data_IF_493937001257
#
_entry.id   IF_493937001257
#
_cell.length_a   1.000
_cell.length_b   1.000
_cell.length_c   1.000
_cell.angle_alpha   90.00
_cell.angle_beta   90.00
_cell.angle_gamma   90.00
#
_symmetry.space_group_name_H-M   'P 1'
#
loop_
_entity.id
_entity.type
_entity.pdbx_description
1 polymer ?
#
# COMPACT_ATOMS: atom_id res chain seq x y z
N UNK A 1 42.74 -84.54 -27.32
CA UNK A 1 42.14 -83.90 -27.93
C UNK A 1 40.93 -83.52 -26.64
N UNK A 2 41.87 -83.43 -25.11
CA UNK A 2 40.44 -82.67 -24.48
C UNK A 2 41.04 -81.93 -23.11
N UNK A 3 42.12 -80.70 -23.89
CA UNK A 3 42.22 -79.91 -23.30
C UNK A 3 42.46 -78.34 -23.96
N UNK A 4 42.06 -78.48 -25.08
CA UNK A 4 41.18 -77.48 -25.88
C UNK A 4 39.89 -77.09 -25.51
N UNK A 5 39.25 -77.84 -24.76
CA UNK A 5 37.48 -77.37 -24.62
C UNK A 5 37.31 -76.78 -23.02
N UNK A 6 38.23 -76.87 -22.41
CA UNK A 6 38.14 -76.16 -21.11
C UNK A 6 38.82 -74.87 -21.29
N UNK A 7 38.94 -74.53 -21.88
CA UNK A 7 39.27 -72.51 -22.25
C UNK A 7 37.88 -72.34 -22.95
N UNK A 8 37.65 -73.36 -23.67
CA UNK A 8 36.24 -72.21 -24.27
C UNK A 8 35.10 -71.84 -22.79
N UNK A 9 34.78 -73.21 -22.16
CA UNK A 9 33.85 -72.77 -21.24
C UNK A 9 34.50 -71.79 -19.87
N UNK A 10 35.72 -71.38 -19.80
CA UNK A 10 36.31 -70.22 -19.36
C UNK A 10 36.35 -69.00 -19.70
N UNK A 11 35.95 -68.82 -21.47
CA UNK A 11 35.99 -67.72 -22.16
C UNK A 11 34.26 -67.70 -22.22
N UNK A 12 33.67 -67.92 -22.25
CA UNK A 12 32.09 -67.90 -22.69
C UNK A 12 31.46 -67.71 -21.37
N UNK A 13 31.91 -67.66 -19.99
CA UNK A 13 31.72 -67.18 -19.22
C UNK A 13 32.40 -65.72 -18.39
N UNK A 14 33.53 -65.64 -19.07
CA UNK A 14 34.00 -64.13 -18.69
C UNK A 14 33.77 -63.18 -19.90
N UNK A 15 32.55 -63.76 -20.99
CA UNK A 15 31.82 -63.04 -22.17
C UNK A 15 30.64 -62.60 -21.79
N UNK A 16 29.83 -63.54 -20.79
CA UNK A 16 28.89 -63.26 -20.23
C UNK A 16 28.85 -62.40 -18.42
N UNK A 17 30.04 -62.38 -18.05
CA UNK A 17 30.49 -61.49 -16.81
C UNK A 17 30.77 -59.84 -16.78
N UNK A 18 30.71 -58.93 -18.16
CA UNK A 18 31.07 -58.19 -18.68
C UNK A 18 29.13 -57.54 -18.41
N UNK A 19 29.11 -56.63 -17.19
CA UNK A 19 28.29 -56.02 -16.76
C UNK A 19 26.89 -55.29 -17.40
N UNK A 20 26.40 -56.05 -16.77
CA UNK A 20 24.86 -56.13 -16.50
C UNK A 20 24.59 -54.26 -15.61
N UNK A 21 24.87 -53.27 -16.15
CA UNK A 21 25.17 -52.31 -15.05
C UNK A 21 25.21 -50.86 -16.67
N UNK A 22 24.36 -50.53 -16.87
CA UNK A 22 23.33 -49.07 -17.67
C UNK A 22 22.09 -49.34 -17.89
N UNK A 23 20.83 -50.05 -17.05
CA UNK A 23 19.84 -49.46 -17.30
C UNK A 23 19.97 -48.26 -16.07
N UNK A 24 19.90 -47.04 -16.70
CA UNK A 24 19.57 -45.87 -16.83
C UNK A 24 18.10 -45.92 -16.69
N UNK A 25 17.69 -46.29 -15.61
CA UNK A 25 15.84 -45.84 -15.44
C UNK A 25 16.59 -44.38 -15.68
N UNK A 26 16.01 -43.93 -16.64
CA UNK A 26 15.98 -42.71 -16.90
C UNK A 26 14.58 -41.91 -16.39
N UNK A 27 14.44 -41.18 -14.73
CA UNK A 27 13.91 -41.54 -13.78
C UNK A 27 13.75 -40.14 -14.34
N UNK A 28 12.21 -39.70 -15.39
CA UNK A 28 11.89 -38.72 -15.81
C UNK A 28 11.49 -38.24 -14.44
N UNK A 29 12.20 -37.18 -14.10
CA UNK A 29 11.81 -36.34 -13.29
C UNK A 29 10.82 -35.13 -13.92
N UNK A 30 9.94 -35.55 -13.29
CA UNK A 30 8.30 -35.58 -13.81
C UNK A 30 8.80 -33.93 -12.84
N UNK A 31 8.71 -32.79 -13.75
CA UNK A 31 9.40 -31.61 -13.23
C UNK A 31 7.52 -31.09 -12.82
N UNK A 32 7.28 -31.74 -11.81
CA UNK A 32 5.58 -31.65 -11.50
C UNK A 32 6.13 -29.38 -11.52
N UNK A 33 5.45 -29.06 -12.45
CA UNK A 33 5.44 -27.47 -12.41
C UNK A 33 4.32 -27.37 -11.27
N UNK A 34 4.38 -26.85 -10.38
CA UNK A 34 3.82 -26.12 -8.93
C UNK A 34 2.91 -25.04 -10.36
N UNK A 35 1.98 -25.31 -11.03
CA UNK A 35 1.16 -24.43 -11.69
C UNK A 35 -0.07 -23.51 -10.65
N UNK A 36 0.44 -23.45 -9.19
CA UNK A 36 -0.62 -23.33 -8.12
C UNK A 36 0.59 -22.13 -7.17
N UNK A 37 1.22 -21.59 -7.93
CA UNK A 37 2.34 -20.59 -7.03
C UNK A 37 1.63 -19.49 -7.36
N UNK A 38 1.90 -18.58 -6.63
CA UNK A 38 1.25 -16.87 -6.47
C UNK A 38 1.47 -16.03 -7.15
N UNK A 39 2.24 -15.75 -8.20
CA UNK A 39 2.17 -15.11 -9.45
C UNK A 39 2.03 -15.62 -10.57
N UNK A 40 1.49 -17.33 -10.51
CA UNK A 40 0.80 -18.10 -11.48
C UNK A 40 -0.94 -17.83 -11.30
N UNK A 41 -1.00 -17.99 -10.49
CA UNK A 41 -2.67 -17.53 -9.48
C UNK A 41 -3.06 -16.15 -10.00
N UNK A 42 -1.86 -15.10 -9.63
CA UNK A 42 -2.43 -13.67 -9.91
C UNK A 42 -2.30 -13.40 -11.91
N UNK A 43 -1.16 -14.61 -12.42
CA UNK A 43 -1.48 -14.20 -13.91
C UNK A 43 -2.75 -14.95 -14.67
N UNK A 44 -3.37 -16.00 -14.26
CA UNK A 44 -4.36 -16.33 -14.47
C UNK A 44 -5.64 -15.52 -14.43
N UNK A 45 -5.42 -14.67 -13.21
CA UNK A 45 -7.03 -13.88 -13.12
C UNK A 45 -7.21 -12.65 -13.72
N UNK A 46 -8.32 -12.50 -14.76
CA UNK A 46 -8.11 -11.45 -15.35
C UNK A 46 -8.82 -10.12 -14.52
N UNK A 47 -8.72 -10.31 -13.35
CA UNK A 47 -9.02 -8.75 -13.11
C UNK A 47 -7.83 -8.69 -12.27
N UNK A 48 -6.64 -8.87 -12.39
CA UNK A 48 -4.93 -8.83 -11.71
C UNK A 48 -4.33 -8.91 -12.78
N UNK A 49 -4.57 -8.32 -14.24
CA UNK A 49 -3.49 -8.58 -15.33
C UNK A 49 -2.73 -7.14 -15.24
N UNK A 50 -2.98 -6.12 -14.98
CA UNK A 50 -2.27 -5.20 -14.28
C UNK A 50 -1.22 -5.11 -13.17
N UNK A 51 -1.03 -6.06 -12.41
CA UNK A 51 -0.20 -6.33 -11.04
C UNK A 51 0.83 -7.63 -11.68
N UNK A 52 0.13 -8.37 -12.79
CA UNK A 52 0.63 -9.71 -13.14
C UNK A 52 1.76 -8.87 -14.10
N UNK A 53 1.60 -7.84 -14.81
CA UNK A 53 2.86 -7.10 -15.58
C UNK A 53 3.26 -6.08 -14.18
N UNK A 54 3.42 -5.67 -12.74
CA UNK A 54 3.93 -5.28 -12.11
C UNK A 54 4.89 -6.24 -11.49
N UNK A 55 4.96 -7.65 -11.60
CA UNK A 55 5.36 -8.43 -11.03
C UNK A 55 6.76 -9.03 -12.15
N UNK A 56 6.19 -9.26 -13.18
CA UNK A 56 7.08 -9.38 -14.52
C UNK A 56 8.00 -8.33 -14.70
N UNK A 57 7.46 -6.80 -15.12
CA UNK A 57 8.63 -5.73 -14.97
C UNK A 57 9.24 -5.46 -13.92
N UNK A 58 9.19 -5.85 -13.12
CA UNK A 58 9.99 -5.84 -11.73
C UNK A 58 10.70 -7.10 -11.51
N UNK A 59 10.99 -8.38 -12.21
CA UNK A 59 11.37 -8.93 -11.65
C UNK A 59 10.87 -10.16 -10.16
N UNK A 60 9.63 -9.43 -9.62
CA UNK A 60 9.09 -9.82 -8.71
C UNK A 60 8.72 -11.40 -8.85
N UNK A 61 7.84 -11.38 -10.09
CA UNK A 61 7.37 -13.01 -10.68
C UNK A 61 8.76 -14.14 -10.34
N UNK A 62 9.74 -13.84 -10.85
CA UNK A 62 10.84 -14.79 -10.82
C UNK A 62 11.46 -14.94 -9.11
N UNK A 63 11.54 -13.51 -8.49
CA UNK A 63 11.91 -14.23 -7.15
C UNK A 63 10.47 -15.12 -6.42
N UNK A 64 9.09 -14.89 -6.56
CA UNK A 64 8.23 -15.68 -5.95
C UNK A 64 8.15 -16.88 -6.34
N UNK A 65 8.57 -16.93 -7.80
CA UNK A 65 8.32 -18.03 -8.30
C UNK A 65 9.50 -19.24 -8.24
N UNK A 66 10.65 -18.82 -7.58
CA UNK A 66 11.78 -19.86 -7.29
C UNK A 66 11.81 -19.76 -6.32
N UNK A 67 11.53 -18.82 -5.48
CA UNK A 67 11.60 -18.96 -3.99
C UNK A 67 11.02 -20.19 -3.07
N UNK A 68 11.29 -20.41 -1.95
CA UNK A 68 10.48 -20.84 -1.36
C UNK A 68 10.11 -20.96 -0.43
N UNK A 69 9.10 -19.71 0.07
CA UNK A 69 7.62 -18.92 0.00
C UNK A 69 7.91 -18.95 2.03
N UNK A 70 6.82 -18.93 2.63
CA UNK A 70 5.79 -18.89 2.06
C UNK A 70 5.77 -16.96 1.51
N UNK A 71 5.15 -16.75 1.09
CA UNK A 71 4.83 -15.16 0.15
C UNK A 71 3.46 -14.94 0.57
N UNK A 72 3.25 -13.43 1.00
CA UNK A 72 1.33 -13.43 0.98
C UNK A 72 1.68 -11.94 0.05
N UNK A 73 1.41 -12.02 -1.52
CA UNK A 73 0.78 -10.83 -2.51
C UNK A 73 0.00 -10.04 -2.19
N UNK A 74 -0.19 -8.85 -1.89
CA UNK A 74 -1.35 -7.73 -2.23
C UNK A 74 -1.29 -7.63 -3.73
N UNK A 75 -2.38 -7.93 -4.21
CA UNK A 75 -2.63 -7.78 -5.40
C UNK A 75 -3.64 -6.93 -5.77
N UNK A 76 -3.33 -5.49 -6.25
CA UNK A 76 -4.34 -4.37 -6.83
C UNK A 76 -5.14 -5.04 -7.64
N UNK A 77 -6.58 -4.91 -7.64
CA UNK A 77 -7.06 -5.36 -9.23
C UNK A 77 -6.81 -3.84 -10.14
N UNK A 78 -7.60 -4.44 -11.37
CA UNK A 78 -6.88 -3.90 -12.64
C UNK A 78 -8.26 -2.57 -12.68
N UNK A 79 -8.98 -2.35 -11.80
CA UNK A 79 -9.75 -0.81 -11.55
C UNK A 79 -8.86 -0.27 -10.32
N UNK A 80 -8.30 -0.78 -9.54
CA UNK A 80 -7.56 0.01 -8.56
C UNK A 80 -6.35 0.94 -9.29
N UNK A 81 -5.62 -0.14 -10.57
CA UNK A 81 -4.50 0.08 -11.46
C UNK A 81 -5.00 1.70 -12.09
N UNK A 82 -6.48 1.78 -12.67
CA UNK A 82 -6.88 2.73 -13.48
C UNK A 82 -6.94 3.57 -12.58
N UNK A 83 -7.73 3.59 -11.59
CA UNK A 83 -7.40 4.99 -10.74
C UNK A 83 -6.25 5.45 -10.36
N UNK A 84 -5.36 4.68 -10.22
CA UNK A 84 -3.68 5.46 -10.39
C UNK A 84 -3.12 5.31 -11.22
N UNK A 85 -4.00 5.90 -12.40
CA UNK A 85 -3.58 6.15 -13.59
C UNK A 85 -3.06 5.35 -14.26
N UNK A 86 -2.85 3.86 -14.44
CA UNK A 86 -2.27 2.55 -15.40
C UNK A 86 -3.39 1.92 -16.04
N UNK A 87 -4.12 2.44 -16.90
CA UNK A 87 -5.17 2.00 -17.50
C UNK A 87 -4.61 0.57 -18.57
N UNK A 88 -4.59 -0.31 -17.69
CA UNK A 88 -4.39 -1.71 -18.11
C UNK A 88 -2.94 -1.95 -18.30
N UNK A 89 -2.35 -3.55 -18.52
CA UNK A 89 -0.99 -3.92 -18.32
C UNK A 89 -0.11 -3.36 -19.20
N UNK A 90 -0.47 -2.80 -20.18
CA UNK A 90 0.37 -2.31 -21.12
C UNK A 90 1.01 -0.85 -20.83
N UNK A 91 -0.07 0.40 -20.27
CA UNK A 91 0.17 0.95 -18.92
C UNK A 91 1.63 1.07 -18.28
N UNK A 92 1.49 -0.58 -17.16
CA UNK A 92 2.00 -0.64 -16.25
C UNK A 92 3.54 -1.23 -17.17
N UNK A 93 3.73 -1.71 -17.94
CA UNK A 93 4.88 -2.05 -18.88
C UNK A 93 5.87 -0.58 -19.39
N UNK A 94 4.66 0.30 -19.57
CA UNK A 94 5.49 1.93 -20.01
C UNK A 94 6.42 2.68 -18.63
N UNK A 95 5.03 2.67 -17.88
CA UNK A 95 5.79 3.50 -16.54
C UNK A 95 6.94 3.31 -15.86
N UNK A 96 7.30 3.85 -14.99
CA UNK A 96 8.69 4.10 -13.93
C UNK A 96 9.22 2.76 -14.11
N UNK A 97 10.30 2.34 -14.20
CA UNK A 97 10.76 0.88 -13.69
C UNK A 97 10.74 1.03 -12.13
N UNK A 98 11.92 2.13 -11.64
CA UNK A 98 11.89 2.02 -10.35
C UNK A 98 11.04 2.48 -9.52
N UNK A 99 9.69 3.04 -10.14
CA UNK A 99 8.54 3.01 -9.46
C UNK A 99 7.55 1.75 -9.27
N UNK A 100 7.60 0.56 -10.78
CA UNK A 100 7.28 -0.30 -10.70
C UNK A 100 7.97 -1.35 -9.78
N UNK A 101 9.11 -1.59 -9.65
CA UNK A 101 9.91 -2.51 -8.95
C UNK A 101 9.68 -1.85 -7.19
N UNK A 102 9.76 -0.59 -7.14
CA UNK A 102 9.14 -0.26 -5.63
C UNK A 102 7.64 -0.87 -5.40
N UNK A 103 6.74 -0.69 -5.91
CA UNK A 103 5.45 -1.25 -5.66
C UNK A 103 5.44 -2.39 -5.71
N UNK A 104 5.61 -3.15 -6.43
CA UNK A 104 6.10 -4.74 -6.19
C UNK A 104 6.74 -5.41 -4.89
N UNK A 105 8.01 -4.76 -4.56
CA UNK A 105 8.51 -5.23 -3.47
C UNK A 105 7.60 -4.51 -2.17
N UNK A 106 6.77 -3.63 -2.23
CA UNK A 106 5.77 -2.59 -1.62
C UNK A 106 4.72 -3.69 -1.31
N UNK A 107 4.32 -4.41 -2.34
CA UNK A 107 2.91 -5.09 -2.41
C UNK A 107 3.28 -6.83 -2.07
N UNK A 108 4.21 -6.99 -1.60
CA UNK A 108 4.95 -8.29 -1.27
C UNK A 108 5.30 -8.30 0.27
N UNK A 109 4.68 -9.35 1.13
CA UNK A 109 4.97 -10.02 2.04
C UNK A 109 6.04 -11.30 2.51
N UNK A 110 7.08 -11.19 3.01
CA UNK A 110 7.87 -12.52 3.66
C UNK A 110 6.93 -13.37 4.66
N UNK A 111 6.11 -14.59 4.26
CA UNK A 111 5.21 -15.31 5.40
C UNK A 111 4.40 -15.10 4.82
N UNK A 112 3.51 -15.92 4.91
CA UNK A 112 2.22 -16.28 5.34
C UNK A 112 1.10 -15.74 6.12
N UNK A 113 1.01 -14.99 6.27
CA UNK A 113 -0.29 -13.68 6.89
C UNK A 113 -1.97 -14.29 6.30
N UNK A 114 -2.41 -14.53 7.09
CA UNK A 114 -3.88 -14.72 7.06
C UNK A 114 -4.32 -13.49 7.83
N UNK A 115 -4.44 -12.39 7.18
CA UNK A 115 -4.62 -11.01 7.79
C UNK A 115 -6.14 -11.17 8.65
N UNK A 116 -7.38 -11.97 7.74
CA UNK A 116 -8.41 -11.55 8.49
C UNK A 116 -8.27 -12.11 10.08
N UNK A 117 -7.32 -13.22 10.06
CA UNK A 117 -6.97 -13.79 11.77
C UNK A 117 -5.87 -13.31 12.58
N UNK A 118 -4.94 -12.12 12.10
CA UNK A 118 -4.11 -11.65 13.02
C UNK A 118 -4.70 -10.69 13.82
N UNK A 119 -4.49 -10.93 15.16
CA UNK A 119 -4.63 -9.89 16.05
C UNK A 119 -4.32 -8.41 16.12
N UNK A 120 -5.17 -7.74 14.92
CA UNK A 120 -5.18 -6.54 14.81
C UNK A 120 -5.42 -5.39 15.71
N UNK A 121 -4.41 -4.57 16.34
CA UNK A 121 -4.77 -3.26 17.32
C UNK A 121 -5.41 -2.37 15.25
N UNK A 122 -5.55 -0.85 16.27
CA UNK A 122 -6.28 -0.28 14.86
C UNK A 122 -4.71 0.43 14.62
N UNK A 123 -4.61 0.12 12.93
CA UNK A 123 -3.49 0.66 12.28
C UNK A 123 -2.18 -0.03 12.52
N UNK A 124 -2.26 -1.62 12.87
CA UNK A 124 -1.21 -2.30 13.01
C UNK A 124 0.12 -2.37 12.33
N UNK A 125 1.06 -1.71 12.41
CA UNK A 125 2.84 -2.41 11.94
C UNK A 125 2.57 -3.42 11.15
N UNK A 126 2.87 -3.18 10.06
CA UNK A 126 3.42 -4.98 9.50
C UNK A 126 4.82 -4.24 8.44
N UNK A 127 5.26 -5.28 8.04
CA UNK A 127 6.49 -4.91 7.39
C UNK A 127 6.32 -6.01 5.77
N UNK A 128 6.90 -5.27 5.11
CA UNK A 128 6.87 -5.70 3.62
C UNK A 128 8.08 -5.50 3.22
N UNK A 129 8.66 -6.15 1.76
CA UNK A 129 9.15 -5.89 1.30
C UNK A 129 9.92 -4.51 0.93
N UNK A 130 9.02 -3.85 0.78
CA UNK A 130 9.04 -2.19 0.41
C UNK A 130 9.21 -0.99 1.30
N UNK A 131 8.66 -1.85 2.57
CA UNK A 131 8.88 -0.88 3.90
C UNK A 131 7.90 -1.11 5.04
N UNK A 132 7.64 -0.13 6.04
CA UNK A 132 6.27 -0.21 6.89
C UNK A 132 4.53 -0.25 5.89
N UNK A 133 3.82 -0.85 6.39
CA UNK A 133 2.56 -0.84 6.00
C UNK A 133 1.56 -0.89 7.39
N UNK A 134 0.36 -0.63 7.32
CA UNK A 134 -0.48 -0.38 8.47
C UNK A 134 -1.84 -1.27 8.33
N UNK A 135 -2.40 -2.00 9.09
CA UNK A 135 -3.56 -3.16 9.33
C UNK A 135 -4.19 -2.92 9.46
N UNK A 136 -5.52 -2.30 9.59
CA UNK A 136 -6.71 -2.22 10.60
C UNK A 136 -7.60 -3.01 10.17
N UNK A 137 -8.21 -4.29 11.19
CA UNK A 137 -9.36 -5.10 11.17
C UNK A 137 -10.49 -4.52 11.77
N UNK A 138 -11.15 -4.43 11.58
CA UNK A 138 -12.76 -3.97 12.19
C UNK A 138 -13.72 -4.66 12.05
N UNK A 139 -14.91 -4.84 12.77
CA UNK A 139 -15.60 -6.10 13.02
C UNK A 139 -16.82 -4.63 13.61
N UNK A 140 -18.22 -5.03 12.89
CA UNK A 140 -18.92 -4.44 13.40
C UNK A 140 -20.58 -5.19 13.17
N UNK A 141 -20.56 -6.07 14.12
CA UNK A 141 -21.95 -6.63 13.96
C UNK A 141 -21.41 -8.24 13.50
N UNK A 142 -22.09 -8.09 12.11
CA UNK A 142 -21.67 -9.19 11.00
C UNK A 142 -20.69 -8.86 9.58
N UNK A 143 -20.52 -7.33 10.08
CA UNK A 143 -19.54 -7.25 9.06
C UNK A 143 -18.33 -6.74 9.62
N UNK A 144 -17.12 -7.32 8.22
CA UNK A 144 -15.96 -7.59 8.51
C UNK A 144 -14.85 -6.65 7.72
N UNK A 145 -14.48 -5.28 8.33
CA UNK A 145 -13.09 -4.91 6.68
C UNK A 145 -12.02 -5.22 7.47
N UNK A 146 -11.00 -5.35 6.46
CA UNK A 146 -9.71 -5.12 6.48
C UNK A 146 -9.42 -4.16 5.58
N UNK A 147 -8.68 -3.24 5.97
CA UNK A 147 -7.70 -2.47 5.15
C UNK A 147 -5.91 -2.81 5.22
N UNK A 148 -5.76 -2.25 4.11
CA UNK A 148 -3.95 -2.05 4.80
C UNK A 148 -3.92 -0.50 3.74
N UNK A 149 -3.30 -0.17 4.65
CA UNK A 149 -2.70 1.43 4.48
C UNK A 149 -3.92 2.73 3.72
N UNK A 150 -5.22 1.90 4.51
CA UNK A 150 -6.04 2.78 3.66
C UNK A 150 -6.82 2.24 2.73
N UNK A 151 -6.30 1.25 2.04
CA UNK A 151 -6.91 0.16 1.10
C UNK A 151 -7.76 -1.17 1.63
N UNK A 152 -8.92 -1.14 0.52
CA UNK A 152 -9.72 -2.15 1.32
C UNK A 152 -9.62 -3.61 0.60
N UNK A 153 -9.39 -4.64 1.76
CA UNK A 153 -8.98 -6.03 1.01
C UNK A 153 -10.58 -6.29 0.53
N UNK A 154 -10.33 -6.45 -0.80
CA UNK A 154 -11.71 -6.81 -1.68
C UNK A 154 -11.85 -8.27 -1.61
N UNK A 155 -10.56 -9.13 -1.79
CA UNK A 155 -10.97 -10.66 -1.30
C UNK A 155 -9.43 -11.03 -0.52
N UNK A 156 -9.55 -12.31 0.14
CA UNK A 156 -8.51 -12.47 1.73
C UNK A 156 -8.35 -14.06 1.69
N UNK A 157 -7.49 -14.01 1.87
CA UNK A 157 -6.58 -15.59 1.35
C UNK A 157 -6.60 -16.48 0.34
N UNK A 158 -7.34 -16.15 -0.80
CA UNK A 158 -6.88 -16.88 -1.82
C UNK A 158 -5.41 -17.75 -1.84
N UNK A 159 -5.61 -18.82 -1.60
CA UNK A 159 -4.41 -19.73 -1.21
C UNK A 159 -4.01 -20.19 -3.06
N UNK A 160 -2.30 -20.14 -2.64
CA UNK A 160 -1.78 -20.82 -3.68
C UNK A 160 -0.80 -22.12 -2.81
N UNK A 161 0.02 -22.60 -3.76
CA UNK A 161 1.42 -23.33 -3.04
C UNK A 161 2.28 -22.92 -2.35
N UNK A 162 2.62 -21.87 -2.45
CA UNK A 162 3.81 -21.30 -2.07
C UNK A 162 3.53 -19.44 -1.32
N UNK A 163 2.09 -19.86 -0.94
CA UNK A 163 1.16 -18.60 0.15
C UNK A 163 0.08 -18.21 -0.33
N UNK A 164 -0.33 -17.08 -0.19
CA UNK A 164 -1.40 -16.53 0.00
C UNK A 164 -1.69 -15.11 -0.90
N UNK A 165 -2.54 -14.84 -1.41
CA UNK A 165 -3.23 -13.60 -2.42
C UNK A 165 -4.37 -12.59 -1.81
N UNK A 166 -3.67 -11.60 -1.09
CA UNK A 166 -4.62 -10.42 -0.64
C UNK A 166 -5.24 -9.41 -1.88
N UNK A 167 -6.53 -9.70 -2.73
CA UNK A 167 -6.71 -8.63 -3.52
C UNK A 167 -7.51 -7.03 -2.55
N UNK A 168 -6.47 -6.22 -3.61
CA UNK A 168 -6.90 -4.56 -3.05
C UNK A 168 -8.00 -3.72 -3.69
N UNK A 169 -8.11 -2.95 -3.00
CA UNK A 169 -9.43 -1.58 -4.23
C UNK A 169 -8.56 -0.66 -4.65
N UNK A 170 -7.08 -0.46 -3.79
CA UNK A 170 -6.13 1.06 -4.60
C UNK A 170 -4.57 0.13 -4.35
N UNK A 171 -4.12 0.44 -5.67
CA UNK A 171 -2.53 0.49 -5.48
C UNK A 171 -1.91 0.76 -4.25
N UNK A 172 -0.83 0.40 -3.66
CA UNK A 172 -0.29 0.85 -2.37
C UNK A 172 0.71 2.06 -2.89
N UNK A 173 1.30 3.02 -2.74
CA UNK A 173 2.49 3.31 -3.18
C UNK A 173 3.55 3.20 -1.96
N UNK A 174 4.81 3.24 -2.17
CA UNK A 174 5.38 3.21 -0.85
C UNK A 174 5.93 4.35 -0.46
N UNK A 175 5.64 4.77 0.84
CA UNK A 175 6.36 6.12 1.16
C UNK A 175 7.89 6.56 0.40
N UNK A 176 8.20 7.61 0.32
CA UNK A 176 9.63 7.79 -0.07
C UNK A 176 10.68 8.84 0.63
N UNK A 177 10.05 9.11 1.92
CA UNK A 177 9.97 9.93 3.06
C UNK A 177 9.97 9.56 4.44
N UNK A 178 10.60 9.65 5.42
CA UNK A 178 10.25 8.69 6.56
C UNK A 178 10.10 9.56 7.42
N UNK A 179 9.61 11.21 7.16
CA UNK A 179 9.11 12.20 7.57
C UNK A 179 7.96 12.91 6.95
N UNK A 180 6.89 13.02 7.99
CA UNK A 180 5.70 13.96 7.37
C UNK A 180 6.16 15.63 6.56
N UNK A 181 7.28 15.92 7.60
CA UNK A 181 7.71 17.19 7.12
C UNK A 181 8.09 17.29 5.98
N UNK A 182 8.80 16.57 5.72
CA UNK A 182 9.90 15.83 4.30
C UNK A 182 8.86 15.50 3.21
N UNK A 183 7.71 15.00 3.63
CA UNK A 183 6.95 14.75 2.28
C UNK A 183 6.26 15.74 1.81
N UNK A 184 5.81 16.92 2.65
CA UNK A 184 5.34 18.07 2.93
C UNK A 184 6.12 18.87 1.66
N UNK A 185 7.49 19.22 1.90
CA UNK A 185 8.61 19.94 1.47
C UNK A 185 8.68 19.34 -0.16
N UNK A 186 8.39 18.24 -0.14
CA UNK A 186 8.72 17.66 -1.26
C UNK A 186 7.37 17.59 -2.30
N UNK A 187 6.35 17.98 -2.52
CA UNK A 187 5.15 18.11 -2.88
C UNK A 187 5.18 19.74 -3.11
N UNK A 188 5.09 19.74 -4.87
CA UNK A 188 4.70 21.42 -5.37
C UNK A 188 3.60 21.76 -5.53
N UNK A 189 2.43 21.32 -4.93
CA UNK A 189 1.25 21.68 -4.49
C UNK A 189 0.82 22.42 -3.16
N UNK A 190 1.80 22.26 -2.67
CA UNK A 190 1.55 22.75 -0.87
C UNK A 190 2.60 23.39 -0.49
N UNK A 191 3.70 24.31 -1.35
CA UNK A 191 4.47 24.59 -0.82
C UNK A 191 4.83 26.41 -0.09
N UNK A 192 3.28 26.71 -0.15
CA UNK A 192 2.78 28.01 0.65
C UNK A 192 2.96 27.20 2.02
N UNK A 193 2.35 26.27 2.14
CA UNK A 193 2.08 25.38 3.37
C UNK A 193 3.75 25.03 3.78
N UNK A 194 3.81 24.46 3.39
CA UNK A 194 5.83 23.69 3.91
C UNK A 194 6.21 25.23 4.26
N UNK A 195 5.96 26.37 3.58
CA UNK A 195 6.78 27.46 4.36
C UNK A 195 6.21 28.05 5.85
N UNK A 196 5.46 27.95 5.63
CA UNK A 196 4.22 28.16 7.10
C UNK A 196 4.23 27.23 7.68
N UNK A 197 4.64 25.78 7.50
CA UNK A 197 5.23 25.35 8.95
C UNK A 197 6.83 25.30 8.98
N UNK A 198 7.36 25.98 8.78
CA UNK A 198 9.18 26.40 8.88
C UNK A 198 8.90 27.45 9.47
N UNK A 199 7.97 28.32 9.36
CA UNK A 199 8.18 29.83 9.53
C UNK A 199 7.55 29.84 10.61
N UNK A 200 6.66 28.76 11.15
CA UNK A 200 5.91 29.10 12.70
C UNK A 200 6.77 27.98 13.72
N UNK A 201 7.59 27.49 13.41
CA UNK A 201 7.93 26.80 14.15
C UNK A 201 7.48 25.35 14.04
N UNK A 202 6.49 24.68 13.34
CA UNK A 202 5.37 23.51 13.75
C UNK A 202 6.11 22.16 13.09
N UNK A 203 7.24 22.38 11.96
CA UNK A 203 7.97 21.56 11.38
C UNK A 203 8.86 21.01 12.55
N UNK A 204 9.03 21.39 13.16
CA UNK A 204 9.79 20.68 14.38
C UNK A 204 8.70 19.66 15.36
N UNK A 205 7.80 20.45 14.87
CA UNK A 205 6.69 19.24 16.14
C UNK A 205 6.38 17.81 15.25
N UNK A 206 6.22 17.95 14.51
CA UNK A 206 5.71 17.03 13.29
C UNK A 206 6.43 16.20 12.74
N UNK A 207 8.06 16.74 13.08
CA UNK A 207 9.23 15.59 12.75
C UNK A 207 9.88 15.12 14.14
N UNK A 208 8.87 14.80 15.27
CA UNK A 208 9.07 14.26 16.29
C UNK A 208 8.55 12.93 16.22
N UNK A 209 8.71 12.20 17.76
CA UNK A 209 7.82 10.74 17.49
C UNK A 209 6.11 10.88 17.03
N UNK A 210 6.44 10.29 15.87
CA UNK A 210 4.79 10.48 15.53
C UNK A 210 3.70 9.28 15.71
N UNK A 211 3.08 8.97 15.82
CA UNK A 211 2.04 9.11 13.87
C UNK A 211 1.86 10.38 13.81
N UNK A 212 1.81 11.38 12.46
CA UNK A 212 0.43 12.52 12.70
C UNK A 212 0.11 12.07 11.80
N UNK A 213 -1.29 12.73 11.19
CA UNK A 213 -1.82 12.87 10.32
C UNK A 213 -2.12 14.67 9.80
N UNK A 214 -1.59 15.20 8.68
CA UNK A 214 -1.93 16.44 8.31
C UNK A 214 -2.64 16.46 6.95
N UNK A 215 -3.61 17.49 7.30
CA UNK A 215 -4.47 17.78 6.20
C UNK A 215 -3.89 19.21 5.56
N UNK A 216 -3.50 18.80 4.32
CA UNK A 216 -2.33 20.08 3.52
C UNK A 216 -2.92 20.97 2.89
N UNK A 217 -3.23 22.17 3.02
CA UNK A 217 -4.08 23.11 2.03
C UNK A 217 -3.40 23.43 0.91
N UNK A 218 -3.67 22.99 -0.39
CA UNK A 218 -2.75 23.43 -1.43
C UNK A 218 -2.50 24.83 -1.26
N UNK A 219 -1.76 25.13 -2.44
CA UNK A 219 -1.39 26.77 -2.95
C UNK A 219 -2.31 27.43 -3.48
N UNK A 220 -3.50 27.18 -3.89
CA UNK A 220 -4.21 28.04 -4.17
C UNK A 220 -5.39 28.09 -2.32
N UNK A 221 -5.55 27.18 -1.78
CA UNK A 221 -6.35 27.58 -0.67
C UNK A 221 -5.09 28.43 0.00
N UNK A 222 -4.16 28.30 0.18
CA UNK A 222 -3.52 28.86 0.74
C UNK A 222 -3.61 30.36 0.33
N UNK A 223 -3.29 30.75 -0.68
CA UNK A 223 -3.46 32.34 -1.92
C UNK A 223 -5.14 32.63 -1.35
N UNK A 224 -6.04 31.49 -1.21
CA UNK A 224 -7.10 32.07 -0.75
C UNK A 224 -7.45 32.54 0.34
N UNK A 225 -6.19 32.12 1.48
CA UNK A 225 -6.48 32.39 2.95
C UNK A 225 -6.03 33.98 2.82
N UNK A 226 -5.13 34.60 2.18
CA UNK A 226 -3.89 35.46 1.90
C UNK A 226 -2.80 35.09 2.26
N UNK A 227 -2.29 34.06 1.87
CA UNK A 227 -0.68 33.49 2.40
C UNK A 227 -0.30 32.86 0.94
N UNK A 228 -0.40 34.38 -0.05
CA UNK A 228 -0.13 33.76 -1.62
C UNK A 228 1.15 34.20 -1.52
N UNK A 229 2.37 34.67 -0.94
CA UNK A 229 3.54 35.09 -0.95
C UNK A 229 4.67 34.55 0.70
N UNK A 230 5.24 33.98 0.29
CA UNK A 230 6.24 33.90 1.63
C UNK A 230 6.68 34.70 2.46
N UNK A 231 6.25 36.31 1.93
CA UNK A 231 6.65 37.38 2.96
C UNK A 231 5.18 37.68 3.79
N UNK A 232 4.04 37.02 2.95
CA UNK A 232 3.18 37.27 3.79
C UNK A 232 2.81 36.73 4.59
N UNK A 233 3.34 35.35 4.93
CA UNK A 233 3.59 34.16 5.82
C UNK A 233 4.51 34.92 6.95
N UNK A 234 5.40 35.52 6.72
CA UNK A 234 6.32 35.80 7.34
C UNK A 234 6.32 36.95 8.19
N UNK A 235 4.98 38.41 8.13
CA UNK A 235 4.31 38.81 8.10
C UNK A 235 3.23 38.46 8.97
N UNK A 236 2.95 37.48 8.95
CA UNK A 236 1.83 36.75 9.80
C UNK A 236 1.78 36.77 11.27
N UNK A 237 1.00 37.38 11.74
CA UNK A 237 1.16 36.82 13.60
C UNK A 237 1.46 35.37 13.74
N UNK A 238 2.53 35.57 14.04
CA UNK A 238 2.97 33.77 14.64
C UNK A 238 2.06 32.69 15.67
N UNK A 239 1.27 33.40 16.20
CA UNK A 239 0.63 32.99 17.63
C UNK A 239 -0.57 32.27 16.41
N UNK A 240 -1.39 33.04 15.55
CA UNK A 240 -2.30 32.94 14.89
C UNK A 240 -2.23 32.15 13.57
N UNK A 241 -0.91 32.34 13.30
CA UNK A 241 -0.39 31.08 11.89
C UNK A 241 -0.09 29.83 12.66
N UNK A 242 0.79 29.72 14.13
CA UNK A 242 0.72 28.58 14.84
C UNK A 242 -0.23 27.51 14.81
N UNK A 243 -1.55 28.38 15.41
CA UNK A 243 -3.03 28.36 15.87
C UNK A 243 -3.42 27.48 14.49
N UNK A 244 -3.46 27.83 13.44
CA UNK A 244 -3.75 27.61 12.28
C UNK A 244 -3.62 26.48 11.88
N UNK A 245 -1.80 26.34 11.63
CA UNK A 245 -1.45 25.33 11.25
C UNK A 245 -1.37 24.21 12.42
N UNK A 246 -1.76 23.72 13.80
CA UNK A 246 -2.23 23.16 14.41
C UNK A 246 -4.05 22.63 14.15
N UNK A 247 -4.33 23.51 13.50
CA UNK A 247 -5.69 23.29 13.22
C UNK A 247 -5.80 22.20 12.40
N UNK A 248 -4.83 22.04 11.69
CA UNK A 248 -4.87 21.22 9.98
C UNK A 248 -3.81 19.90 10.96
N UNK A 249 -3.30 19.68 11.97
CA UNK A 249 -2.98 18.34 12.36
C UNK A 249 -3.65 17.80 13.31
N UNK A 250 -3.35 16.70 13.10
CA UNK A 250 -3.52 15.54 14.24
C UNK A 250 -2.36 14.66 14.79
N UNK A 251 -2.36 14.39 15.89
CA UNK A 251 -1.48 13.45 16.50
C UNK A 251 -1.86 11.84 16.84
N UNK A 252 -2.10 11.56 15.38
CA UNK A 252 -2.76 9.81 15.12
C UNK A 252 -2.26 9.48 13.74
N UNK A 253 -2.17 8.28 13.53
CA UNK A 253 -2.24 7.92 11.83
C UNK A 253 -3.63 6.96 11.55
N UNK A 254 -4.55 8.85 10.37
CA UNK A 254 -5.70 8.33 10.18
C UNK A 254 -5.47 8.91 8.56
N UNK A 255 -5.48 7.28 7.65
CA UNK A 255 -6.07 7.07 6.63
C UNK A 255 -7.53 7.42 6.70
N UNK A 256 -8.31 7.82 4.80
CA UNK A 256 -9.57 8.22 4.89
C UNK A 256 -10.42 6.96 5.34
N UNK A 257 -10.28 5.57 5.22
CA UNK A 257 -10.65 4.37 5.64
C UNK A 257 -11.02 4.31 7.20
N UNK A 258 -10.24 4.88 7.54
CA UNK A 258 -10.28 4.84 8.97
C UNK A 258 -11.78 5.14 9.56
N UNK A 259 -12.14 7.03 8.84
CA UNK A 259 -13.13 7.60 9.00
C UNK A 259 -14.55 7.31 8.58
N UNK A 260 -13.70 6.12 7.48
CA UNK A 260 -15.69 5.52 6.63
C UNK A 260 -15.61 4.19 7.65
N UNK A 261 -14.92 3.63 8.65
CA UNK A 261 -15.11 2.55 9.65
C UNK A 261 -15.65 3.03 10.90
N UNK A 262 -15.28 4.04 11.25
CA UNK A 262 -15.43 5.28 12.42
C UNK A 262 -17.20 5.50 12.43
N UNK A 263 -17.23 6.08 11.51
CA UNK A 263 -18.47 7.31 11.32
C UNK A 263 -20.16 6.69 11.53
N UNK A 264 -20.08 5.94 11.81
CA UNK A 264 -21.44 4.95 12.79
C UNK A 264 -22.27 4.96 11.95
N UNK A 265 -23.73 5.28 11.49
CA UNK A 265 -24.76 5.48 11.02
C UNK A 265 -25.04 6.97 10.88
N UNK A 266 -24.72 7.90 11.32
CA UNK A 266 -24.15 9.92 11.18
C UNK A 266 -23.80 9.70 9.63
N UNK A 267 -22.68 8.91 8.84
CA UNK A 267 -21.85 9.00 8.31
C UNK A 267 -20.81 10.82 8.14
N UNK A 268 -20.90 10.73 9.94
CA UNK A 268 -20.47 12.13 10.19
C UNK A 268 -19.70 11.92 11.53
N UNK A 269 -18.17 12.32 11.51
CA UNK A 269 -17.67 12.01 12.83
C UNK A 269 -17.10 13.39 13.18
N UNK A 270 -16.59 13.51 14.56
CA UNK A 270 -15.48 14.32 14.90
C UNK A 270 -14.03 14.33 15.42
N UNK A 271 -13.42 14.85 14.55
CA UNK A 271 -11.78 14.82 15.01
C UNK A 271 -11.08 15.70 15.10
N UNK A 272 -10.41 15.16 16.78
CA UNK A 272 -10.50 16.29 17.54
C UNK A 272 -8.19 16.42 16.95
N UNK A 273 -7.85 17.96 16.57
CA UNK A 273 -7.02 18.75 16.33
C UNK A 273 -5.68 18.83 17.21
N UNK A 274 -4.83 18.94 16.71
CA UNK A 274 -3.37 19.63 17.77
C UNK A 274 -3.62 21.05 18.46
N UNK A 275 -4.35 21.62 17.80
CA UNK A 275 -5.30 23.29 18.63
C UNK A 275 -5.91 23.11 19.93
N UNK A 276 -6.74 21.56 19.61
CA UNK A 276 -7.85 21.42 21.00
C UNK A 276 -9.16 21.71 20.24
N UNK A 277 -8.85 21.99 19.00
CA UNK A 277 -10.43 22.06 18.40
C UNK A 277 -10.26 20.89 18.04
N UNK A 278 -12.21 20.80 17.32
CA UNK A 278 -12.52 19.55 16.49
C UNK A 278 -13.15 20.20 14.88
N UNK A 279 -12.95 19.25 14.28
CA UNK A 279 -13.61 19.52 12.74
C UNK A 279 -14.32 18.02 12.20
N UNK A 280 -15.29 18.67 11.95
CA UNK A 280 -16.49 17.63 11.38
C UNK A 280 -16.00 16.62 10.21
N UNK A 281 -15.41 15.55 9.75
CA UNK A 281 -15.63 14.68 9.30
C UNK A 281 -16.76 13.99 8.29
N UNK A 282 -16.74 13.84 6.89
CA UNK A 282 -18.04 13.91 6.64
C UNK A 282 -18.20 12.70 5.35
N UNK A 283 -18.64 11.80 5.34
CA UNK A 283 -18.53 10.61 4.10
C UNK A 283 -18.80 11.00 3.04
N UNK A 284 -18.32 10.59 1.57
CA UNK A 284 -18.41 10.73 0.08
C UNK A 284 -19.05 9.68 0.02
N UNK A 285 -20.54 9.82 -0.39
CA UNK A 285 -21.21 8.47 -1.18
C UNK A 285 -20.09 8.59 -2.15
N UNK A 286 -20.25 6.96 -2.75
CA UNK A 286 -19.75 6.60 -3.96
C UNK A 286 -21.19 6.36 -4.78
N UNK A 287 -20.99 7.02 -6.08
CA UNK A 287 -22.23 7.03 -6.63
C UNK A 287 -22.26 6.09 -7.75
N UNK A 288 -21.67 4.88 -7.93
CA UNK A 288 -21.31 3.95 -8.61
C UNK A 288 -21.32 2.69 -7.35
N UNK A 289 -21.87 2.78 -6.35
CA UNK A 289 -21.42 1.89 -5.75
C UNK A 289 -22.55 1.89 -4.23
N UNK A 290 -23.75 1.73 -4.09
CA UNK A 290 -24.74 1.82 -3.41
C UNK A 290 -24.38 1.84 -1.95
N UNK A 291 -24.56 2.46 -0.23
CA UNK A 291 -24.21 1.86 0.89
C UNK A 291 -22.52 2.12 0.59
N UNK A 292 -21.90 2.59 -0.07
CA UNK A 292 -20.13 2.51 0.22
C UNK A 292 -19.92 3.93 -0.20
N UNK A 293 -18.54 4.43 0.51
CA UNK A 293 -18.21 6.10 0.43
C UNK A 293 -17.03 5.65 -0.14
N UNK A 294 -16.26 6.85 -1.90
CA UNK A 294 -15.70 7.05 -1.76
C UNK A 294 -14.20 7.84 -1.65
N UNK A 295 -14.89 8.81 -0.22
CA UNK A 295 -13.98 9.25 0.68
C UNK A 295 -14.36 9.99 1.43
N UNK A 296 -13.97 10.93 2.21
CA UNK A 296 -14.64 12.22 2.99
C UNK A 296 -14.42 13.71 2.35
N UNK A 297 -15.22 14.12 3.06
CA UNK A 297 -14.76 15.62 3.11
C UNK A 297 -14.83 16.27 4.59
N UNK A 298 -13.74 17.42 5.25
CA UNK A 298 -13.84 17.86 6.33
C UNK A 298 -14.40 19.72 6.43
N UNK A 299 -14.78 19.79 7.42
CA UNK A 299 -15.41 20.84 7.74
C UNK A 299 -14.71 21.82 9.42
N UNK A 300 -14.06 22.22 9.72
CA UNK A 300 -13.91 23.04 10.34
C UNK A 300 -15.20 24.47 11.12
N UNK A 301 -14.95 24.66 12.57
CA UNK A 301 -16.03 25.52 12.48
C UNK A 301 -16.60 26.37 11.99
N UNK A 302 -15.80 27.39 11.56
CA UNK A 302 -15.35 28.71 10.77
C UNK A 302 -15.97 28.36 9.54
N UNK A 303 -15.99 26.80 8.76
CA UNK A 303 -16.42 27.10 7.70
C UNK A 303 -17.78 26.46 7.15
N UNK A 304 -18.09 27.20 6.43
CA UNK A 304 -19.62 27.26 6.08
C UNK A 304 -19.66 26.27 4.44
N UNK A 305 -18.40 25.88 4.03
CA UNK A 305 -18.54 24.81 2.65
C UNK A 305 -17.69 23.77 3.15
N UNK A 306 -18.05 22.57 2.78
CA UNK A 306 -17.03 21.67 2.80
C UNK A 306 -15.79 21.51 2.33
N UNK A 307 -14.90 21.33 2.75
CA UNK A 307 -13.67 21.03 1.99
C UNK A 307 -13.33 19.80 1.65
N UNK A 308 -13.32 19.72 0.20
CA UNK A 308 -12.06 18.40 -0.75
C UNK A 308 -10.81 17.38 -0.42
N UNK A 309 -10.95 16.72 -0.54
CA UNK A 309 -8.88 15.67 -0.37
C UNK A 309 -8.80 15.95 -1.97
N UNK A 310 -7.80 16.36 -2.26
CA UNK A 310 -7.15 16.52 -3.85
C UNK A 310 -5.85 15.37 -3.87
N UNK A 311 -5.57 14.98 -2.67
CA UNK A 311 -4.32 13.91 -2.47
C UNK A 311 -4.89 13.06 -1.80
N UNK A 312 -4.89 11.92 -1.18
CA UNK A 312 -5.09 11.33 0.10
C UNK A 312 -4.59 9.78 0.33
N UNK A 313 -4.40 9.71 1.40
CA UNK A 313 -3.73 8.09 2.00
C UNK A 313 -2.15 8.76 1.57
N UNK A 314 -1.23 9.69 1.35
CA UNK A 314 -0.13 10.01 1.06
C UNK A 314 1.09 9.04 2.35
N UNK A 315 1.43 8.40 2.65
CA UNK A 315 1.89 7.37 3.24
C UNK A 315 3.56 8.26 3.43
N UNK A 316 3.97 8.48 4.87
CA UNK A 316 5.35 8.87 5.55
C UNK A 316 5.58 7.64 6.43
N UNK A 317 6.65 7.27 6.46
CA UNK A 317 6.91 7.22 8.23
C UNK A 317 6.92 7.11 9.45
N UNK A 318 6.31 8.65 9.75
CA UNK A 318 6.09 8.76 11.23
C UNK A 318 4.48 9.88 10.94
N UNK A 319 3.93 9.44 9.58
CA UNK A 319 2.63 10.11 9.48
C UNK A 319 1.70 9.86 8.04
N UNK A 320 0.82 10.40 8.01
CA UNK A 320 -0.31 10.21 6.61
C UNK A 320 -0.51 11.48 6.24
N UNK A 321 -0.19 12.22 5.18
CA UNK A 321 -0.57 13.45 4.45
C UNK A 321 -1.63 13.09 3.91
N UNK A 322 -2.52 14.25 3.32
CA UNK A 322 -3.35 14.90 3.00
C UNK A 322 -3.55 15.66 2.42
N UNK A 323 -3.78 16.30 1.04
CA UNK A 323 -4.13 17.37 0.64
C UNK A 323 -5.49 18.08 0.23
N UNK A 324 -5.75 19.47 0.36
CA UNK A 324 -7.11 19.45 0.38
C UNK A 324 -7.39 21.21 -0.18
N UNK A 325 -8.25 21.08 -0.63
CA UNK A 325 -8.62 22.36 -1.72
C UNK A 325 -9.21 23.43 -1.30
N UNK A 326 -9.13 23.42 0.43
CA UNK A 326 -9.20 24.82 1.64
C UNK A 326 -8.66 24.69 2.78
N UNK A 327 -8.59 25.78 3.72
CA UNK A 327 -8.12 26.03 4.69
C UNK A 327 -9.41 25.83 5.58
N UNK A 328 -9.00 24.93 6.76
CA UNK A 328 -9.48 24.77 7.81
C UNK A 328 -9.67 26.03 8.93
N UNK A 329 -10.71 26.52 8.92
CA UNK A 329 -11.25 27.99 9.96
C UNK A 329 -12.12 27.50 11.14
N UNK A 330 -11.28 28.35 12.30
CA UNK A 330 -12.38 28.18 13.54
C UNK A 330 -12.99 29.57 13.45
N UNK A 331 -13.12 30.55 13.01
CA UNK A 331 -13.75 31.53 12.53
C UNK A 331 -14.17 31.89 11.16
N UNK A 332 -14.80 32.38 11.35
CA UNK A 332 -15.56 32.55 9.50
C UNK A 332 -15.45 33.18 8.88
#
# INVERSE_FOLDING_TARGET
>A
MKLQLRYYKQLVILLFATFLITSCKKDEVLNSHDNNRVNLVIADNFNLSSFSAVLRKSGMDKVVQHGEGPYTLLAPSDAAFSTAGYNGPVAVLAGNTKMISRIANYHTLDGKYELNKLPFLFNQELRTRGGKMYATHWIKGRDTVLTLSGSRVLAQNIAASNGLIQVLDRVLTPYVHDLIGSAIAADPNITLFAQALKSSGVLQTISGAGPYTVFAPDNAAMQALGYSTVQQIQLSDPVKLRSFLLYHIVKDRRFVYDYILSTGTSNMAQQGMMDGNSITIKLVPNPNAPASFQGISLRGIGNTVDIKLLKQDMLSGNGVLHVIDGGLRITQ
#
